data_IF_132145516293
#
_entry.id   IF_132145516293
#
_cell.length_a   1.000
_cell.length_b   1.000
_cell.length_c   1.000
_cell.angle_alpha   90.00
_cell.angle_beta   90.00
_cell.angle_gamma   90.00
#
_symmetry.space_group_name_H-M   'P 1'
#
loop_
_entity.id
_entity.type
_entity.pdbx_description
1 polymer ?
#
# COMPACT_ATOMS: atom_id res chain seq x y z
N UNK A 1 -13.97 2.53 -22.13
CA UNK A 1 -13.65 1.46 -21.05
C UNK A 1 -12.04 2.04 -21.00
N UNK A 2 -11.21 0.95 -21.85
CA UNK A 2 -9.41 0.92 -21.66
C UNK A 2 -9.46 2.56 -21.47
N UNK A 3 -9.70 3.48 -22.65
CA UNK A 3 -8.93 4.53 -22.57
C UNK A 3 -9.71 5.72 -21.15
N UNK A 4 -10.54 5.31 -20.63
CA UNK A 4 -10.54 6.26 -19.62
C UNK A 4 -10.14 5.25 -18.08
N UNK A 5 -9.57 4.08 -17.85
CA UNK A 5 -9.59 3.14 -16.98
C UNK A 5 -8.21 3.33 -16.71
N UNK A 6 -7.36 3.12 -18.12
CA UNK A 6 -5.92 2.76 -18.17
C UNK A 6 -5.18 3.92 -17.19
N UNK A 7 -5.28 5.62 -17.48
CA UNK A 7 -4.85 6.31 -16.75
C UNK A 7 -5.14 7.02 -15.43
N UNK A 8 -6.51 6.14 -14.99
CA UNK A 8 -6.65 6.17 -13.18
C UNK A 8 -6.09 5.24 -13.09
N UNK A 9 -5.70 3.55 -13.67
CA UNK A 9 -4.82 2.98 -12.81
C UNK A 9 -3.67 2.98 -12.53
N UNK A 10 -2.83 3.71 -14.03
CA UNK A 10 -1.21 4.59 -13.61
C UNK A 10 -1.50 5.06 -12.68
N UNK A 11 -2.27 6.58 -12.65
CA UNK A 11 -2.41 7.79 -11.34
C UNK A 11 -2.17 6.61 -9.79
N UNK A 12 -3.10 5.75 -10.15
CA UNK A 12 -3.16 5.18 -8.33
C UNK A 12 -1.76 4.40 -8.52
N UNK A 13 -0.95 3.79 -9.44
CA UNK A 13 0.21 2.69 -9.45
C UNK A 13 1.15 3.66 -8.71
N UNK A 14 1.14 4.71 -10.02
CA UNK A 14 2.29 5.58 -9.49
C UNK A 14 2.44 6.19 -7.65
N UNK A 15 1.34 6.70 -7.23
CA UNK A 15 0.86 6.63 -5.94
C UNK A 15 1.49 5.53 -5.18
N UNK A 16 0.79 4.49 -5.62
CA UNK A 16 1.64 3.14 -4.72
C UNK A 16 2.97 2.69 -4.88
N UNK A 17 3.37 2.55 -5.80
CA UNK A 17 4.59 2.74 -5.94
C UNK A 17 5.90 3.37 -5.03
N UNK A 18 5.18 4.49 -4.54
CA UNK A 18 6.15 5.61 -4.15
C UNK A 18 5.64 5.59 -3.19
N UNK A 19 4.34 4.81 -2.40
CA UNK A 19 4.13 4.37 -1.05
C UNK A 19 4.87 2.61 -0.65
N UNK A 20 5.43 1.78 -1.52
CA UNK A 20 6.16 0.62 -1.54
C UNK A 20 7.49 0.65 -1.57
N UNK A 21 8.18 1.90 -2.15
CA UNK A 21 9.25 1.69 -2.79
C UNK A 21 10.14 2.24 -0.86
N UNK A 22 9.72 2.94 -0.03
CA UNK A 22 10.54 2.98 0.63
C UNK A 22 10.45 1.77 2.18
N UNK A 23 9.46 1.02 1.70
CA UNK A 23 8.87 -0.25 2.96
C UNK A 23 10.07 -1.12 2.94
N UNK A 24 10.75 -1.74 2.25
CA UNK A 24 11.99 -2.40 2.69
C UNK A 24 13.19 -1.68 3.44
N UNK A 25 13.17 -0.69 3.55
CA UNK A 25 13.92 0.57 4.36
C UNK A 25 13.74 1.49 4.95
N UNK A 26 12.65 1.72 5.18
CA UNK A 26 12.21 2.77 6.03
C UNK A 26 12.34 2.24 7.46
N UNK A 27 12.39 0.97 8.00
CA UNK A 27 12.78 0.95 9.56
C UNK A 27 14.29 0.72 9.48
N UNK A 28 15.00 0.12 8.85
CA UNK A 28 16.49 0.77 9.37
C UNK A 28 16.57 2.46 9.20
N UNK A 29 16.12 2.82 7.93
CA UNK A 29 16.46 4.54 7.74
C UNK A 29 15.92 5.28 9.39
N UNK A 30 14.95 5.32 9.80
CA UNK A 30 14.33 5.57 10.71
C UNK A 30 15.05 5.34 11.66
N UNK A 31 15.56 4.09 11.85
CA UNK A 31 16.98 4.24 12.99
C UNK A 31 17.69 5.10 12.98
N UNK A 32 18.18 5.51 12.09
CA UNK A 32 19.91 5.86 11.65
C UNK A 32 19.13 7.38 12.10
N UNK A 33 18.03 8.35 12.50
CA UNK A 33 17.87 9.61 12.85
C UNK A 33 17.99 9.93 14.19
N UNK A 34 17.96 11.32 14.18
CA UNK A 34 18.48 11.76 15.43
C UNK A 34 17.40 11.11 16.29
N UNK A 35 16.80 11.21 17.48
CA UNK A 35 15.87 10.53 18.66
C UNK A 35 14.67 9.44 18.19
N UNK A 36 16.02 8.96 17.17
CA UNK A 36 15.37 7.23 17.03
C UNK A 36 14.88 6.45 18.18
N UNK A 37 14.05 5.84 18.39
CA UNK A 37 13.74 4.72 19.72
C UNK A 37 12.58 3.51 18.80
N UNK A 38 12.40 2.59 19.32
CA UNK A 38 11.52 1.35 18.46
C UNK A 38 10.45 1.97 18.96
N UNK A 39 9.75 2.17 19.62
CA UNK A 39 8.07 3.04 19.21
C UNK A 39 7.87 3.97 18.42
N UNK A 40 9.01 5.07 18.67
CA UNK A 40 8.68 5.88 17.11
C UNK A 40 9.08 5.18 15.79
N UNK A 41 9.80 4.55 15.67
CA UNK A 41 10.09 3.80 14.86
C UNK A 41 9.03 3.01 13.71
N UNK A 42 8.81 2.05 14.68
CA UNK A 42 7.14 1.31 14.54
C UNK A 42 5.89 2.66 14.28
N UNK A 43 5.98 3.56 15.01
CA UNK A 43 4.72 4.60 15.03
C UNK A 43 4.96 5.17 12.96
N UNK A 44 6.40 5.28 12.89
CA UNK A 44 6.92 5.97 11.31
C UNK A 44 6.04 4.95 10.53
N UNK A 45 6.89 3.50 10.40
CA UNK A 45 6.02 2.50 9.85
C UNK A 45 4.61 2.52 9.53
N UNK A 46 4.00 2.22 10.43
CA UNK A 46 2.30 2.16 10.57
C UNK A 46 1.74 2.94 10.77
N UNK A 47 2.06 5.11 10.55
CA UNK A 47 0.95 6.02 10.78
C UNK A 47 0.43 6.69 9.64
N UNK A 48 1.02 6.67 8.51
CA UNK A 48 0.51 6.29 7.47
C UNK A 48 -0.60 5.69 7.09
N UNK A 49 -0.59 4.40 7.58
CA UNK A 49 -2.00 3.90 7.63
C UNK A 49 -2.97 4.43 8.71
N UNK A 50 -2.26 4.73 9.84
CA UNK A 50 -3.39 5.21 10.47
C UNK A 50 -4.28 6.41 10.21
N UNK A 51 -3.31 7.68 9.55
CA UNK A 51 -3.74 8.64 8.68
C UNK A 51 -4.65 8.20 7.27
N UNK A 52 -4.16 7.32 6.99
CA UNK A 52 -5.08 6.79 5.21
C UNK A 52 -6.46 6.17 5.59
N UNK A 53 -6.50 5.49 6.68
CA UNK A 53 -7.65 4.88 7.32
C UNK A 53 -8.42 6.66 7.95
N UNK A 54 -8.29 7.53 8.53
CA UNK A 54 -9.20 8.39 9.17
C UNK A 54 -9.48 9.62 7.83
N UNK A 55 -9.01 9.76 7.18
CA UNK A 55 -8.88 10.38 5.84
C UNK A 55 -9.52 10.37 5.02
N UNK A 56 -9.32 8.74 4.87
CA UNK A 56 -10.22 8.09 3.59
C UNK A 56 -12.01 8.23 3.63
N UNK A 57 -12.21 8.13 3.96
CA UNK A 57 -13.80 8.52 4.51
C UNK A 57 -14.50 10.00 4.24
N UNK A 58 -12.83 11.01 4.69
CA UNK A 58 -13.92 12.65 4.42
C UNK A 58 -12.86 12.54 3.02
N UNK A 59 -12.65 12.34 2.72
CA UNK A 59 -11.82 12.02 1.51
C UNK A 59 -12.98 11.64 0.02
N UNK A 60 -13.57 10.55 0.47
CA UNK A 60 -14.48 10.37 -0.21
C UNK A 60 -16.09 11.16 -0.48
N UNK A 61 -16.31 11.67 1.05
CA UNK A 61 -17.43 12.52 1.16
C UNK A 61 -16.78 13.80 0.33
N UNK A 62 -15.92 14.53 0.77
CA UNK A 62 -15.12 15.61 -0.39
C UNK A 62 -15.44 15.79 -1.67
N UNK A 63 -14.96 14.41 -2.50
CA UNK A 63 -14.99 13.91 -3.42
C UNK A 63 -16.20 13.98 -4.39
N UNK A 64 -17.41 13.49 -3.98
CA UNK A 64 -18.42 13.32 -3.61
C UNK A 64 -19.24 14.74 -3.71
N UNK A 65 -19.27 15.50 -2.82
CA UNK A 65 -19.40 17.03 -2.96
C UNK A 65 -18.53 18.12 -4.05
N UNK A 66 -17.21 18.01 -4.00
CA UNK A 66 -16.29 19.25 -5.05
C UNK A 66 -15.83 18.20 -6.21
N UNK A 67 -16.47 17.19 -6.17
CA UNK A 67 -15.92 16.39 -7.61
C UNK A 67 -14.43 15.90 -7.43
N UNK A 68 -14.43 14.05 -8.03
CA UNK A 68 -13.38 13.52 -8.01
C UNK A 68 -11.68 13.92 -8.44
N UNK A 69 -11.85 14.59 -9.50
CA UNK A 69 -10.62 15.05 -9.89
C UNK A 69 -9.77 16.66 -9.13
N UNK A 70 -10.53 17.09 -8.65
CA UNK A 70 -9.85 17.93 -7.35
C UNK A 70 -9.39 17.63 -6.29
N UNK A 71 -10.59 16.80 -5.43
CA UNK A 71 -10.10 15.66 -4.46
C UNK A 71 -8.52 14.58 -4.95
N UNK A 72 -8.86 14.33 -6.00
CA UNK A 72 -7.65 12.78 -6.45
C UNK A 72 -6.19 14.12 -6.36
N UNK A 73 -6.17 15.64 -6.56
CA UNK A 73 -5.67 16.62 -6.76
C UNK A 73 -5.00 16.90 -5.43
N UNK A 74 -5.91 17.52 -4.37
CA UNK A 74 -5.49 17.31 -3.36
C UNK A 74 -4.76 16.86 -2.82
N UNK A 75 -5.43 15.37 -2.77
CA UNK A 75 -4.99 14.14 -1.90
C UNK A 75 -3.46 13.50 -2.25
N UNK A 76 -3.01 13.77 -3.80
CA UNK A 76 -1.43 13.78 -4.19
C UNK A 76 -0.68 14.72 -4.30
N UNK A 77 -1.22 15.76 -3.85
CA UNK A 77 -0.54 16.99 -3.29
C UNK A 77 0.07 16.82 -2.03
N UNK A 78 -0.97 17.03 -1.24
CA UNK A 78 -0.57 16.01 0.69
C UNK A 78 0.15 15.09 0.66
N UNK A 79 0.11 13.74 -0.33
CA UNK A 79 1.48 13.11 -0.47
C UNK A 79 2.99 13.55 -0.96
N UNK A 80 2.74 14.39 -1.97
CA UNK A 80 3.99 14.89 -2.15
C UNK A 80 4.63 15.89 -1.56
N UNK A 81 4.19 16.65 -0.87
CA UNK A 81 4.24 17.93 -0.05
C UNK A 81 4.81 16.59 1.83
N UNK A 82 4.40 16.22 1.87
CA UNK A 82 4.79 14.92 2.84
C UNK A 82 5.64 13.90 2.58
N UNK A 83 5.96 13.70 1.18
CA UNK A 83 7.48 12.65 0.72
C UNK A 83 8.45 14.14 0.19
N UNK A 84 8.13 15.05 0.29
CA UNK A 84 9.39 16.32 0.42
C UNK A 84 9.69 16.77 2.19
N UNK A 85 8.95 16.69 2.90
CA UNK A 85 9.07 16.01 4.43
C UNK A 85 9.72 15.44 4.67
N UNK A 86 9.78 14.05 4.13
CA UNK A 86 10.07 12.85 4.75
C UNK A 86 11.50 12.96 4.09
N UNK A 87 12.00 13.42 2.62
CA UNK A 87 12.67 13.38 2.20
C UNK A 87 14.25 14.22 2.67
N UNK A 88 13.58 15.52 3.12
CA UNK A 88 14.40 16.44 4.08
C UNK A 88 14.51 16.02 5.42
N UNK A 89 13.90 15.07 6.20
CA UNK A 89 13.79 14.81 7.44
C UNK A 89 15.58 14.91 8.17
N UNK A 90 15.72 15.16 8.85
CA UNK A 90 17.26 15.36 10.21
C UNK A 90 16.82 14.43 11.37
N UNK A 91 15.52 14.05 11.63
CA UNK A 91 14.95 13.71 12.77
C UNK A 91 13.73 12.88 12.79
N UNK A 92 13.53 11.87 13.78
CA UNK A 92 12.32 10.93 13.23
C UNK A 92 11.38 11.32 13.62
N UNK A 93 10.90 12.90 14.12
CA UNK A 93 9.92 13.27 14.30
C UNK A 93 9.37 14.63 13.03
N UNK A 94 10.33 14.77 12.08
CA UNK A 94 9.97 14.95 11.14
C UNK A 94 9.99 14.17 10.18
N UNK A 95 10.49 13.05 9.99
CA UNK A 95 10.04 11.77 8.96
C UNK A 95 8.33 11.27 9.73
N UNK A 96 8.47 11.62 10.65
CA UNK A 96 7.02 10.67 11.12
C UNK A 96 5.76 11.80 10.92
N UNK A 97 6.07 13.20 11.07
CA UNK A 97 4.90 14.44 10.45
C UNK A 97 4.76 14.10 8.93
N UNK A 98 6.18 13.62 7.69
CA UNK A 98 5.67 13.36 6.52
C UNK A 98 5.16 12.61 6.18
N UNK A 99 5.42 11.23 7.22
CA UNK A 99 4.54 10.16 6.85
C UNK A 99 3.03 10.16 7.01
N UNK A 100 2.42 10.78 8.25
CA UNK A 100 1.16 11.23 8.30
C UNK A 100 0.50 11.87 7.43
N UNK A 101 1.36 12.97 6.94
CA UNK A 101 0.63 13.51 5.91
C UNK A 101 0.97 12.83 4.64
N UNK A 102 1.66 12.10 4.41
CA UNK A 102 1.58 11.22 3.04
C UNK A 102 -0.02 10.31 3.25
N UNK A 103 0.07 9.83 4.89
CA UNK A 103 -1.60 8.65 4.22
C UNK A 103 -2.88 9.78 4.80
N UNK A 104 -2.29 10.92 5.02
CA UNK A 104 -3.75 11.86 4.52
C UNK A 104 -4.21 12.04 3.73
N UNK A 105 -3.18 11.84 2.53
CA UNK A 105 -3.86 12.18 0.65
C UNK A 105 -4.38 10.69 0.15
N UNK A 106 -5.37 9.92 1.17
CA UNK A 106 -6.26 8.90 1.15
C UNK A 106 -7.10 9.28 -0.24
N UNK A 107 -6.42 9.40 -1.49
CA UNK A 107 -7.05 9.14 -2.88
C UNK A 107 -7.88 7.93 -3.72
N UNK A 108 -6.83 6.77 -2.53
CA UNK A 108 -7.73 5.03 -3.25
C UNK A 108 -8.92 5.03 -3.24
N UNK A 109 -9.76 4.91 -2.52
CA UNK A 109 -11.67 5.26 -3.05
C UNK A 109 -12.05 6.15 -3.37
N UNK A 110 -11.47 7.57 -4.01
CA UNK A 110 -11.73 8.10 -4.62
C UNK A 110 -11.81 7.43 -6.15
N UNK A 111 -10.32 7.54 -6.28
CA UNK A 111 -10.03 6.70 -7.79
C UNK A 111 -10.86 5.71 -8.18
N UNK A 112 -11.37 5.06 -7.25
CA UNK A 112 -11.91 3.50 -7.17
C UNK A 112 -13.21 3.96 -7.38
N UNK A 113 -13.83 5.19 -7.20
CA UNK A 113 -15.35 5.60 -7.10
C UNK A 113 -14.93 6.17 -8.52
N UNK A 114 -14.45 6.78 -8.84
CA UNK A 114 -14.46 7.47 -10.50
C UNK A 114 -13.90 6.77 -11.42
N UNK A 115 -13.34 5.06 -11.47
CA UNK A 115 -13.22 4.62 -12.22
C UNK A 115 -14.38 3.82 -12.36
N UNK A 116 -15.46 3.34 -11.23
CA UNK A 116 -16.81 2.97 -11.37
C UNK A 116 -17.72 3.95 -11.34
N UNK A 117 -17.60 5.42 -11.73
CA UNK A 117 -18.32 6.31 -12.27
C UNK A 117 -18.30 6.46 -14.22
N UNK A 118 -16.83 5.71 -14.47
CA UNK A 118 -16.44 6.20 -16.06
C UNK A 118 -16.70 4.55 -16.28
N UNK A 119 -17.09 3.70 -16.03
CA UNK A 119 -17.24 2.00 -16.73
C UNK A 119 -19.12 1.56 -16.56
N UNK A 120 -19.14 0.63 -17.30
CA UNK A 120 -20.65 0.35 -17.11
C UNK A 120 -20.57 -0.67 -16.36
N UNK A 121 -21.55 -1.11 -14.83
CA UNK A 121 -21.88 -2.07 -14.16
C UNK A 121 -21.24 -3.52 -14.52
N UNK A 122 -20.90 -3.94 -15.98
CA UNK A 122 -21.20 -5.24 -16.24
C UNK A 122 -19.47 -5.22 -16.37
N UNK A 123 -18.76 -4.04 -16.64
CA UNK A 123 -17.25 -3.67 -16.73
C UNK A 123 -16.68 -3.69 -15.54
N UNK A 124 -16.82 -3.45 -14.30
CA UNK A 124 -16.95 -2.85 -13.03
C UNK A 124 -15.42 -4.09 -12.81
N UNK A 125 -15.95 -5.12 -12.59
CA UNK A 125 -14.88 -5.68 -11.99
C UNK A 125 -13.53 -6.07 -12.67
N UNK A 126 -13.48 -6.11 -14.23
CA UNK A 126 -12.84 -6.33 -15.29
C UNK A 126 -11.82 -4.59 -15.02
N UNK A 127 -12.76 -3.48 -14.57
CA UNK A 127 -11.72 -2.50 -14.62
C UNK A 127 -10.81 -2.26 -13.55
N UNK A 128 -11.60 -2.66 -12.30
CA UNK A 128 -10.92 -3.56 -10.72
C UNK A 128 -9.52 -3.95 -11.06
N UNK A 129 -9.78 -5.16 -12.02
CA UNK A 129 -8.72 -6.21 -11.96
C UNK A 129 -7.76 -5.53 -12.56
N UNK A 130 -7.79 -4.79 -13.70
CA UNK A 130 -7.03 -3.66 -14.25
C UNK A 130 -6.16 -3.40 -13.26
N UNK A 131 -6.81 -2.13 -12.68
CA UNK A 131 -6.48 -1.47 -11.53
C UNK A 131 -5.80 -1.97 -10.65
N UNK A 132 -6.20 -3.26 -9.86
CA UNK A 132 -5.16 -4.43 -9.18
C UNK A 132 -4.04 -4.87 -9.84
N UNK A 133 -4.35 -5.15 -11.48
CA UNK A 133 -2.97 -5.22 -11.59
C UNK A 133 -1.85 -4.65 -11.81
N UNK A 134 -2.01 -3.20 -12.25
CA UNK A 134 -0.95 -2.11 -12.02
C UNK A 134 -1.00 -1.98 -10.62
N UNK A 135 -1.81 -2.01 -9.37
CA UNK A 135 -1.40 -1.65 -8.17
C UNK A 135 -0.34 -3.15 -7.61
N UNK A 136 -0.35 -3.94 -8.19
CA UNK A 136 0.16 -5.27 -8.08
C UNK A 136 2.18 -5.47 -8.58
N UNK A 137 1.98 -4.66 -10.02
CA UNK A 137 3.05 -4.62 -10.79
C UNK A 137 4.13 -3.40 -10.11
N UNK A 138 3.58 -2.10 -9.71
CA UNK A 138 4.21 -1.89 -8.93
C UNK A 138 4.73 -1.79 -7.67
N UNK A 139 3.71 -2.86 -6.70
CA UNK A 139 4.45 -3.45 -5.51
C UNK A 139 5.75 -3.92 -5.66
N UNK A 140 5.41 -5.05 -7.24
CA UNK A 140 6.77 -5.63 -7.14
C UNK A 140 7.91 -5.30 -8.14
N UNK A 141 8.09 -3.79 -8.59
CA UNK A 141 8.96 -2.82 -8.82
C UNK A 141 9.65 -2.39 -7.59
N UNK A 142 8.57 -1.88 -6.90
CA UNK A 142 9.11 -1.02 -5.59
C UNK A 142 9.71 -2.14 -4.55
N UNK A 143 9.36 -3.22 -4.27
CA UNK A 143 10.32 -4.20 -3.79
C UNK A 143 11.39 -4.46 -4.29
N UNK A 144 11.51 -4.62 -5.22
CA UNK A 144 13.02 -5.08 -5.61
C UNK A 144 13.90 -3.46 -5.86
N UNK A 145 13.55 -2.30 -6.40
CA UNK A 145 14.10 -1.07 -6.81
C UNK A 145 14.57 -0.14 -5.25
N UNK A 146 13.56 -0.68 -4.50
CA UNK A 146 13.31 -0.02 -3.22
C UNK A 146 14.56 0.22 -2.62
N UNK A 147 15.51 -1.18 -1.89
CA UNK A 147 16.69 -1.70 -1.48
C UNK A 147 17.75 -1.30 -2.68
N UNK A 148 17.78 -1.35 -3.60
CA UNK A 148 18.74 -0.78 -4.35
C UNK A 148 19.40 0.29 -4.90
N UNK A 149 17.79 1.54 -5.24
CA UNK A 149 17.92 2.61 -4.77
C UNK A 149 18.49 3.21 -3.48
N UNK A 150 17.39 3.09 -2.58
CA UNK A 150 18.02 2.96 -1.09
C UNK A 150 19.41 3.24 -1.07
N UNK A 151 19.95 2.03 -1.19
CA UNK A 151 21.55 1.32 -0.63
C UNK A 151 22.35 2.08 -1.20
N UNK A 152 22.60 2.32 -3.06
CA UNK A 152 23.34 2.96 -3.34
C UNK A 152 22.56 4.65 -3.12
N UNK A 153 21.93 5.71 -3.25
CA UNK A 153 21.52 6.86 -3.17
C UNK A 153 20.95 7.85 -2.09
N UNK A 154 20.57 6.44 -0.81
CA UNK A 154 20.12 6.87 0.23
C UNK A 154 18.77 6.88 0.20
N UNK A 155 18.26 6.59 1.50
CA UNK A 155 16.49 6.44 1.40
C UNK A 155 15.96 7.90 0.95
N UNK A 156 16.75 8.81 1.65
CA UNK A 156 15.87 10.49 0.89
C UNK A 156 15.94 10.35 -0.30
N UNK A 157 16.43 9.91 -1.44
CA UNK A 157 16.16 9.65 -2.77
C UNK A 157 14.94 9.06 -3.41
N UNK A 158 14.21 7.97 -2.12
CA UNK A 158 13.38 7.12 -2.43
C UNK A 158 11.81 8.58 -2.72
N UNK A 159 11.75 9.17 -1.42
CA UNK A 159 11.38 10.13 -1.33
C UNK A 159 10.98 11.35 -2.21
N UNK A 160 12.05 11.58 -3.06
CA UNK A 160 12.20 12.46 -3.92
C UNK A 160 12.03 11.84 -4.78
N UNK A 161 12.03 10.47 -5.22
CA UNK A 161 10.98 9.86 -6.80
C UNK A 161 9.50 9.63 -6.06
N UNK A 162 9.67 9.47 -4.83
CA UNK A 162 7.73 9.60 -4.49
C UNK A 162 7.55 10.64 -4.98
N UNK A 163 7.48 11.98 -4.53
CA UNK A 163 7.58 13.33 -4.60
C UNK A 163 6.92 13.22 -6.60
N UNK A 164 8.18 13.56 -7.26
CA UNK A 164 8.30 13.33 -8.70
C UNK A 164 7.44 12.81 -8.94
N UNK A 165 7.20 11.04 -9.16
CA UNK A 165 5.91 10.34 -9.30
C UNK A 165 4.64 11.05 -9.22
N UNK A 166 4.16 11.80 -7.72
CA UNK A 166 3.09 12.25 -7.43
C UNK A 166 2.68 13.62 -8.41
N UNK A 167 3.41 14.09 -8.53
CA UNK A 167 3.41 15.46 -9.44
C UNK A 167 2.98 14.95 -11.05
N UNK A 168 3.91 14.18 -11.41
CA UNK A 168 3.51 13.07 -12.54
C UNK A 168 2.20 12.83 -12.77
N UNK A 169 1.59 11.87 -11.97
CA UNK A 169 0.03 11.62 -11.29
C UNK A 169 -0.62 12.72 -11.80
N UNK A 170 -0.23 13.98 -11.04
CA UNK A 170 -1.13 15.07 -11.42
C UNK A 170 -1.60 15.52 -12.92
N UNK A 171 -0.20 15.66 -12.97
CA UNK A 171 -0.35 15.95 -14.47
C UNK A 171 -1.02 15.41 -15.40
N UNK A 172 -0.87 13.94 -15.21
CA UNK A 172 -1.32 12.97 -15.78
C UNK A 172 -2.86 13.14 -16.19
N UNK A 173 -3.35 13.12 -14.28
CA UNK A 173 -4.67 13.56 -14.29
C UNK A 173 -4.72 14.88 -15.23
N UNK A 174 -4.85 15.63 -14.87
CA UNK A 174 -5.21 17.13 -15.74
C UNK A 174 -5.20 16.78 -16.98
N UNK A 175 -4.24 16.44 -17.72
CA UNK A 175 -4.01 16.29 -18.82
C UNK A 175 -4.75 15.13 -19.62
N UNK A 176 -5.06 13.95 -18.90
CA UNK A 176 -5.20 12.68 -20.00
C UNK A 176 -6.96 12.30 -19.62
N UNK A 177 -7.51 12.35 -18.20
CA UNK A 177 -8.81 12.32 -17.48
C UNK A 177 -9.52 13.30 -17.55
N UNK A 178 -10.73 12.91 -18.17
CA UNK A 178 -12.33 13.75 -18.50
C UNK A 178 -12.32 14.20 -17.45
N UNK A 179 -13.37 15.03 -16.52
CA UNK A 179 -14.04 15.07 -15.60
C UNK A 179 -15.26 13.87 -16.13
N UNK A 180 -15.49 13.27 -15.06
CA UNK A 180 -16.90 12.44 -14.87
C UNK A 180 -18.14 13.28 -14.91
N UNK A 181 -18.96 12.32 -15.30
CA UNK A 181 -20.03 13.32 -15.24
C UNK A 181 -20.59 12.91 -13.84
N UNK A 182 -21.19 14.19 -13.39
CA UNK A 182 -21.71 13.97 -11.98
C UNK A 182 -22.71 13.78 -12.02
N UNK A 183 -22.52 12.80 -11.43
CA UNK A 183 -23.63 11.43 -10.67
C UNK A 183 -23.99 11.89 -9.31
N UNK A 184 -25.13 12.15 -9.09
CA UNK A 184 -25.95 12.56 -7.82
C UNK A 184 -26.21 11.35 -7.22
N UNK A 185 -25.72 11.24 -6.29
CA UNK A 185 -25.82 9.56 -5.31
C UNK A 185 -26.81 9.54 -4.88
N UNK A 186 -28.36 9.36 -4.88
CA UNK A 186 -29.18 9.18 -4.13
C UNK A 186 -28.66 8.40 -2.65
N UNK A 187 -28.05 8.99 -1.75
CA UNK A 187 -27.90 7.87 -0.26
C UNK A 187 -29.12 7.67 0.08
N UNK A 188 -29.23 5.91 0.28
CA UNK A 188 -30.28 5.62 0.48
C UNK A 188 -30.16 5.64 1.68
N UNK A 189 -30.26 6.20 3.14
CA UNK A 189 -30.45 6.07 4.81
C UNK A 189 -30.44 5.22 5.45
N UNK A 190 -31.03 3.87 4.59
CA UNK A 190 -31.41 3.08 5.30
C UNK A 190 -30.16 1.96 6.13
N UNK A 191 -28.74 2.14 5.26
CA UNK A 191 -27.67 1.34 5.65
C UNK A 191 -26.70 1.90 6.62
N UNK A 192 -27.38 1.68 8.28
CA UNK A 192 -26.45 1.95 9.11
C UNK A 192 -24.93 1.64 9.79
N UNK A 193 -24.21 2.44 10.01
CA UNK A 193 -22.82 1.55 9.91
C UNK A 193 -23.22 0.56 11.36
N UNK A 194 -23.96 0.82 12.29
CA UNK A 194 -24.39 -0.50 13.33
C UNK A 194 -24.77 -1.88 12.71
N UNK A 195 -25.29 -1.74 11.12
CA UNK A 195 -26.42 -3.04 10.65
C UNK A 195 -24.72 -4.08 10.05
N UNK A 196 -23.74 -3.29 9.40
CA UNK A 196 -22.76 -3.72 9.08
C UNK A 196 -21.69 -4.37 10.19
N UNK A 197 -21.26 -3.30 11.43
CA UNK A 197 -20.82 -3.69 12.77
C UNK A 197 -21.94 -5.14 13.52
N UNK A 198 -22.47 -5.12 13.09
CA UNK A 198 -23.83 -5.72 13.79
C UNK A 198 -23.62 -7.28 12.99
N UNK A 199 -22.93 -7.96 12.08
CA UNK A 199 -23.27 -8.93 11.29
C UNK A 199 -21.38 -9.86 11.42
N UNK A 200 -21.79 -10.96 12.67
CA UNK A 200 -20.58 -12.10 12.58
C UNK A 200 -20.15 -11.84 11.87
N UNK A 201 -20.39 -12.21 10.34
CA UNK A 201 -19.43 -12.68 8.93
C UNK A 201 -18.67 -12.14 8.95
N UNK A 202 -19.21 -10.43 8.11
CA UNK A 202 -18.67 -9.60 7.95
C UNK A 202 -17.52 -9.14 9.12
N UNK A 203 -17.55 -9.05 10.35
CA UNK A 203 -16.30 -9.04 11.29
C UNK A 203 -15.32 -10.15 11.26
N UNK A 204 -16.08 -10.99 11.16
CA UNK A 204 -14.99 -12.57 11.40
C UNK A 204 -13.86 -11.59 9.82
N UNK A 205 -14.14 -11.54 8.95
CA UNK A 205 -13.50 -11.48 7.22
C UNK A 205 -12.67 -10.23 7.91
N UNK A 206 -13.45 -8.86 8.52
CA UNK A 206 -12.11 -7.89 9.39
C UNK A 206 -11.56 -8.20 9.88
N UNK A 207 -11.51 -8.78 10.83
CA UNK A 207 -10.55 -9.25 12.18
C UNK A 207 -9.58 -10.08 11.14
N UNK A 208 -9.67 -11.06 10.29
CA UNK A 208 -8.54 -11.96 9.34
C UNK A 208 -7.80 -10.94 8.70
N UNK A 209 -8.85 -10.09 8.21
CA UNK A 209 -7.99 -9.43 7.32
C UNK A 209 -6.80 -7.81 8.01
N UNK A 210 -7.52 -7.69 8.83
CA UNK A 210 -6.53 -6.90 9.88
C UNK A 210 -5.53 -7.71 10.65
N UNK A 211 -5.66 -8.76 10.87
CA UNK A 211 -4.42 -9.62 11.53
C UNK A 211 -3.16 -9.77 10.41
N UNK A 212 -3.84 -10.57 9.38
CA UNK A 212 -2.98 -10.70 8.19
C UNK A 212 -2.24 -9.20 7.56
N UNK A 213 -2.75 -8.00 7.70
CA UNK A 213 -2.28 -6.69 7.52
C UNK A 213 -1.10 -6.14 8.21
N UNK A 214 -1.85 -6.74 10.03
CA UNK A 214 -0.64 -5.95 10.99
C UNK A 214 0.33 -7.01 10.96
N UNK A 215 0.27 -8.22 10.71
CA UNK A 215 1.49 -9.48 10.74
C UNK A 215 2.21 -8.72 9.33
N UNK A 216 1.65 -8.82 8.36
CA UNK A 216 2.42 -8.40 6.88
C UNK A 216 3.25 -6.80 7.20
N UNK A 217 2.80 -6.19 7.79
CA UNK A 217 3.35 -4.76 8.51
C UNK A 217 4.35 -5.18 9.49
N UNK A 218 4.20 -5.77 10.26
CA UNK A 218 5.29 -6.04 11.20
C UNK A 218 6.63 -7.24 10.12
N UNK A 219 6.29 -7.60 9.59
CA UNK A 219 7.64 -8.24 8.84
C UNK A 219 8.39 -7.16 7.77
N UNK A 220 7.71 -6.11 7.25
CA UNK A 220 8.40 -5.28 6.58
C UNK A 220 9.15 -4.40 7.36
N UNK A 221 8.36 -4.36 9.34
CA UNK A 221 9.05 -3.36 10.04
C UNK A 221 10.54 -4.43 10.69
N UNK A 222 10.58 -5.96 11.15
CA UNK A 222 11.60 -6.71 11.62
C UNK A 222 12.60 -7.27 10.88
N UNK A 223 12.18 -7.33 10.02
CA UNK A 223 13.10 -8.63 8.56
C UNK A 223 14.10 -7.49 8.08
N UNK A 224 14.20 -6.22 7.51
CA UNK A 224 15.39 -5.51 7.33
C UNK A 224 16.28 -5.17 8.92
N UNK A 225 15.46 -4.53 10.12
CA UNK A 225 16.14 -4.43 10.81
C UNK A 225 17.09 -5.85 11.22
N UNK A 226 16.37 -7.03 10.99
CA UNK A 226 17.39 -8.46 11.59
C UNK A 226 18.51 -8.54 10.79
N UNK A 227 18.36 -8.40 9.02
CA UNK A 227 19.70 -8.90 8.15
C UNK A 227 20.35 -7.79 8.31
N UNK A 228 20.09 -6.37 8.87
CA UNK A 228 20.97 -5.61 8.37
C UNK A 228 21.68 -5.41 10.09
N UNK A 229 21.02 -5.23 11.27
CA UNK A 229 21.95 -5.58 12.48
C UNK A 229 22.60 -6.74 12.49
N UNK A 230 22.06 -8.20 12.59
CA UNK A 230 22.34 -9.50 13.04
C UNK A 230 22.66 -9.93 11.83
N UNK A 231 22.81 -10.38 10.70
CA UNK A 231 23.34 -10.70 9.52
C UNK A 231 23.95 -9.67 8.81
N UNK A 232 24.30 -8.45 9.47
CA UNK A 232 25.09 -7.87 8.68
C UNK A 232 25.19 -7.33 6.90
N UNK A 233 23.76 -7.80 6.66
CA UNK A 233 23.21 -7.23 5.33
C UNK A 233 23.51 -6.13 4.81
N UNK A 234 23.70 -5.23 4.02
CA UNK A 234 23.81 -4.42 3.21
C UNK A 234 22.40 -3.93 3.10
N UNK A 235 21.89 -2.79 3.17
CA UNK A 235 20.59 -2.20 2.64
C UNK A 235 20.58 -2.42 1.07
N UNK A 236 21.23 -2.33 0.26
CA UNK A 236 21.33 -2.62 -1.22
C UNK A 236 20.70 -4.56 -1.50
N UNK A 237 21.06 -4.82 -0.64
CA UNK A 237 20.91 -6.53 -0.84
C UNK A 237 19.86 -7.20 -0.31
N UNK A 238 18.85 -6.27 0.46
CA UNK A 238 17.70 -6.67 0.68
C UNK A 238 16.58 -7.22 -0.58
N UNK A 239 17.10 -6.86 -1.59
CA UNK A 239 16.03 -7.44 -2.78
C UNK A 239 16.04 -8.49 -3.42
N UNK A 240 17.42 -9.46 -2.66
CA UNK A 240 17.11 -10.59 -2.49
C UNK A 240 16.67 -11.67 -1.45
N UNK A 241 16.03 -10.91 -1.01
CA UNK A 241 14.66 -11.47 0.28
C UNK A 241 13.61 -11.07 -0.63
N UNK A 242 13.30 -10.07 -0.78
CA UNK A 242 11.83 -9.54 -1.35
C UNK A 242 11.58 -10.30 -3.00
N UNK A 243 12.33 -10.43 -3.69
CA UNK A 243 11.87 -10.67 -4.90
C UNK A 243 12.01 -11.78 -5.37
N UNK A 244 12.35 -13.01 -4.91
CA UNK A 244 11.96 -14.44 -4.77
C UNK A 244 10.61 -14.32 -4.04
N UNK A 245 10.27 -14.23 -2.48
CA UNK A 245 9.11 -14.02 -2.21
C UNK A 245 8.11 -13.87 -2.85
N UNK A 246 8.47 -12.19 -3.63
CA UNK A 246 7.29 -12.25 -4.37
C UNK A 246 6.88 -12.89 -5.51
N UNK A 247 8.23 -13.17 -6.08
CA UNK A 247 7.80 -14.41 -7.41
C UNK A 247 7.01 -15.50 -6.82
N UNK A 248 7.43 -15.73 -5.72
CA UNK A 248 6.77 -17.59 -5.21
C UNK A 248 5.42 -17.11 -4.93
N UNK A 249 4.84 -15.99 -4.17
CA UNK A 249 3.93 -16.03 -4.00
C UNK A 249 2.78 -15.25 -5.30
N UNK A 250 3.45 -14.42 -6.37
CA UNK A 250 3.07 -14.61 -7.77
C UNK A 250 2.38 -16.15 -7.98
N UNK A 251 3.43 -16.78 -8.11
CA UNK A 251 2.89 -18.37 -8.53
C UNK A 251 2.52 -19.55 -7.72
N UNK A 252 1.95 -19.06 -6.14
CA UNK A 252 1.10 -19.67 -5.66
C UNK A 252 0.14 -19.45 -6.02
N UNK A 253 -0.57 -18.07 -5.90
CA UNK A 253 -2.14 -17.37 -6.76
C UNK A 253 -2.54 -17.77 -7.73
N UNK A 254 -1.78 -18.73 -8.77
CA UNK A 254 -2.83 -19.25 -9.43
C UNK A 254 -2.99 -20.19 -9.23
N UNK A 255 -2.96 -21.08 -8.67
CA UNK A 255 -3.45 -22.58 -7.78
C UNK A 255 -4.35 -22.52 -6.68
N UNK A 256 -4.00 -21.53 -6.20
CA UNK A 256 -5.22 -20.88 -5.22
C UNK A 256 -6.07 -20.32 -6.03
N UNK A 257 -6.38 -19.47 -6.61
CA UNK A 257 -7.47 -19.08 -6.82
C UNK A 257 -7.99 -20.72 -7.71
N UNK A 258 -7.32 -21.17 -8.67
CA UNK A 258 -8.15 -22.27 -9.31
C UNK A 258 -8.86 -23.14 -8.25
N UNK A 259 -8.53 -23.74 -6.95
CA UNK A 259 -8.82 -24.13 -5.85
C UNK A 259 -10.05 -23.67 -4.99
N UNK A 260 -10.10 -21.98 -4.85
CA UNK A 260 -10.85 -21.37 -4.30
C UNK A 260 -12.18 -21.49 -5.58
N UNK A 261 -11.91 -20.94 -6.52
CA UNK A 261 -13.18 -20.29 -7.43
C UNK A 261 -13.86 -21.27 -8.27
N UNK A 262 -12.61 -22.07 -9.00
CA UNK A 262 -13.40 -23.18 -9.55
C UNK A 262 -13.89 -24.27 -9.07
N UNK A 263 -13.15 -24.87 -7.32
CA UNK A 263 -13.87 -25.97 -6.96
C UNK A 263 -14.40 -25.61 -5.65
N UNK A 264 -14.79 -24.24 -5.19
CA UNK A 264 -15.34 -23.83 -4.49
C UNK A 264 -14.64 -24.07 -3.01
N UNK A 265 -13.25 -24.10 -3.02
CA UNK A 265 -12.67 -24.67 -1.37
C UNK A 265 -12.00 -23.18 -0.86
N UNK A 266 -12.82 -21.92 -1.06
CA UNK A 266 -12.25 -20.86 -0.11
C UNK A 266 -11.65 -20.76 0.82
N UNK A 267 -12.35 -21.98 1.82
CA UNK A 267 -12.08 -22.15 3.56
C UNK A 267 -10.74 -23.08 3.39
N UNK A 268 -10.38 -23.67 2.93
CA UNK A 268 -9.18 -24.63 2.72
C UNK A 268 -8.46 -23.89 2.19
N UNK A 269 -8.10 -22.69 1.29
CA UNK A 269 -7.45 -22.32 1.05
C UNK A 269 -6.76 -21.12 1.61
N UNK A 270 -8.22 -20.63 2.13
CA UNK A 270 -7.62 -19.79 3.50
C UNK A 270 -6.58 -20.19 4.79
N UNK A 271 -7.06 -20.96 5.06
CA UNK A 271 -6.48 -22.13 6.09
C UNK A 271 -5.15 -22.42 6.03
N UNK A 272 -5.22 -22.98 4.71
CA UNK A 272 -3.86 -23.47 4.15
C UNK A 272 -3.01 -22.04 4.22
N UNK A 273 -2.94 -21.03 3.86
CA UNK A 273 -2.59 -19.77 3.89
C UNK A 273 -2.06 -19.14 5.11
N UNK A 274 -3.01 -19.82 6.19
CA UNK A 274 -2.51 -19.28 7.61
C UNK A 274 -1.67 -20.09 8.03
N UNK A 275 -1.47 -21.28 8.00
CA UNK A 275 -0.80 -22.17 8.43
C UNK A 275 0.72 -21.72 7.30
N UNK A 276 0.85 -21.46 6.37
CA UNK A 276 2.04 -21.69 5.61
C UNK A 276 2.62 -20.11 6.17
N UNK A 277 1.69 -19.28 6.54
CA UNK A 277 2.39 -17.81 7.55
C UNK A 277 2.99 -18.10 8.77
N UNK A 278 1.70 -18.82 9.47
CA UNK A 278 2.43 -19.38 10.82
C UNK A 278 3.95 -20.09 11.02
N UNK A 279 3.90 -20.99 10.14
CA UNK A 279 5.49 -21.85 9.78
C UNK A 279 6.71 -21.17 9.37
N UNK A 280 6.46 -19.76 8.58
CA UNK A 280 7.25 -18.95 8.15
C UNK A 280 7.87 -17.91 9.41
N UNK A 281 6.61 -17.52 10.09
CA UNK A 281 7.45 -16.86 11.36
C UNK A 281 7.79 -17.79 12.42
N UNK A 282 7.44 -19.26 12.71
CA UNK A 282 8.18 -20.13 13.20
C UNK A 282 9.83 -20.07 12.92
N UNK A 283 10.05 -20.56 11.56
CA UNK A 283 11.05 -20.70 10.50
C UNK A 283 11.27 -19.51 11.25
N UNK A 284 11.72 -18.02 11.38
CA UNK A 284 12.13 -17.08 11.39
C UNK A 284 12.94 -16.55 12.75
N UNK A 285 11.77 -17.28 13.43
CA UNK A 285 12.18 -16.84 15.28
C UNK A 285 13.04 -17.88 15.66
N UNK A 286 13.00 -19.30 14.82
CA UNK A 286 14.32 -20.78 15.23
C UNK A 286 15.43 -20.61 14.03
N UNK A 287 15.24 -19.86 13.63
CA UNK A 287 16.46 -19.49 12.60
C UNK A 287 17.96 -18.69 12.91
N UNK A 288 18.88 -19.69 13.02
CA UNK A 288 20.26 -19.43 14.05
C UNK A 288 21.42 -18.66 12.21
N UNK A 289 20.59 -18.72 11.05
CA UNK A 289 21.40 -18.57 9.43
C UNK A 289 20.52 -17.62 9.03
N UNK A 290 20.94 -16.41 7.94
CA UNK A 290 20.75 -15.90 7.52
C UNK A 290 19.78 -16.50 6.22
N UNK A 291 19.96 -17.85 5.90
CA UNK A 291 19.57 -18.70 4.59
C UNK A 291 18.10 -18.85 4.87
N UNK A 292 18.29 -19.84 6.40
CA UNK A 292 17.12 -20.10 6.67
C UNK A 292 16.00 -19.12 7.09
N UNK A 293 16.68 -18.05 7.59
CA UNK A 293 15.60 -16.70 7.99
C UNK A 293 14.84 -16.10 6.99
N UNK A 294 15.69 -16.54 5.68
CA UNK A 294 15.12 -15.91 4.11
C UNK A 294 13.87 -16.75 3.30
#
# INVERSE_FOLDING_TARGET
>A
MIKSVLPLSFIISLRFFGLFIVLPVISVYAFSLEGANATLVGIVVGGYALTQVIFQTPFGIMSDKLGRKGTIITGLLLFAIGSLICALATDILALLLGRLLQGAGAIGAVVTAMISDVVKEEQRSKAMAIMGGFIGISFALAMGLGPVIGGYAGVPALFYITMILSLIAIFILVKKVPNPPKITHTYNDKLRIKDVLGNANINKMHITNFLQKALMTFAFLVIPIILTKTYSWEIKDLWQVYIPSMILGLLAMGPASILAEKKGKYREVLVIGILLFIISYLLMGFSSSSIIFC
#
